data_IF_326386842626
#
_entry.id   IF_326386842626
#
_cell.length_a   1.000
_cell.length_b   1.000
_cell.length_c   1.000
_cell.angle_alpha   90.00
_cell.angle_beta   90.00
_cell.angle_gamma   90.00
#
_symmetry.space_group_name_H-M   'P 1'
#
loop_
_entity.id
_entity.type
_entity.pdbx_description
1 polymer ?
#
# COMPACT_ATOMS: atom_id res chain seq x y z
N UNK A 1 20.32 -14.02 15.96
CA UNK A 1 20.90 -12.60 16.44
C UNK A 1 19.22 -12.06 16.96
N UNK A 2 19.87 -11.29 17.70
CA UNK A 2 18.84 -11.13 18.74
C UNK A 2 18.09 -9.50 18.22
N UNK A 3 17.00 -9.04 17.58
CA UNK A 3 17.13 -8.19 17.34
C UNK A 3 15.98 -7.00 17.91
N UNK A 4 16.03 -5.89 18.38
CA UNK A 4 14.68 -5.06 18.56
C UNK A 4 13.57 -4.62 17.62
N UNK A 5 12.64 -4.71 18.41
CA UNK A 5 11.36 -4.50 17.36
C UNK A 5 11.96 -3.27 16.17
N UNK A 6 12.09 -2.34 16.31
CA UNK A 6 12.86 -1.26 15.00
C UNK A 6 13.92 -1.86 14.75
N UNK A 7 15.02 -2.81 14.84
CA UNK A 7 16.04 -3.43 13.77
C UNK A 7 15.24 -4.39 13.00
N UNK A 8 14.14 -4.76 13.54
CA UNK A 8 13.40 -5.73 12.89
C UNK A 8 12.44 -5.78 11.48
N UNK A 9 11.83 -4.41 11.86
CA UNK A 9 11.20 -3.35 10.74
C UNK A 9 12.12 -2.76 9.66
N UNK A 10 13.60 -2.54 10.58
CA UNK A 10 14.43 -1.71 9.49
C UNK A 10 15.22 -2.49 8.75
N UNK A 11 15.58 -3.80 9.52
CA UNK A 11 16.55 -4.68 8.44
C UNK A 11 15.59 -5.61 7.98
N UNK A 12 13.94 -6.19 8.25
CA UNK A 12 13.55 -6.98 7.78
C UNK A 12 11.92 -6.40 6.83
N UNK A 13 11.08 -6.27 7.50
CA UNK A 13 10.03 -5.32 6.87
C UNK A 13 10.45 -3.92 5.70
N UNK A 14 11.53 -3.29 6.07
CA UNK A 14 11.68 -2.30 5.29
C UNK A 14 12.34 -2.35 3.92
N UNK A 15 12.94 -3.70 4.06
CA UNK A 15 14.07 -4.39 2.58
C UNK A 15 12.94 -5.15 1.70
N UNK A 16 13.31 -4.55 0.63
CA UNK A 16 12.77 -5.10 -0.84
C UNK A 16 12.70 -6.34 -0.72
N UNK A 17 14.03 -7.26 -1.01
CA UNK A 17 13.76 -8.55 -1.24
C UNK A 17 12.94 -9.39 -0.24
N UNK A 18 12.95 -9.26 1.45
CA UNK A 18 11.52 -9.68 2.43
C UNK A 18 10.63 -9.86 1.70
N UNK A 19 10.01 -8.78 0.52
CA UNK A 19 8.81 -8.77 0.26
C UNK A 19 8.29 -9.74 -1.12
N UNK A 20 9.65 -10.25 -1.73
CA UNK A 20 9.15 -11.12 -2.78
C UNK A 20 8.19 -12.46 -2.85
N UNK A 21 7.81 -12.46 -1.02
CA UNK A 21 6.46 -13.59 -1.32
C UNK A 21 5.90 -12.79 -1.47
N UNK A 22 4.94 -11.50 -1.46
CA UNK A 22 3.91 -10.56 -1.74
C UNK A 22 3.95 -10.76 -3.20
N UNK A 23 4.67 -10.62 -4.47
CA UNK A 23 4.85 -10.26 -5.54
C UNK A 23 4.56 -12.09 -6.02
N UNK A 24 5.40 -12.96 -5.68
CA UNK A 24 4.85 -14.59 -5.81
C UNK A 24 3.30 -14.88 -5.01
N UNK A 25 2.82 -14.43 -4.07
CA UNK A 25 1.27 -14.32 -4.43
C UNK A 25 0.43 -12.98 -5.23
N UNK A 26 0.74 -12.51 -5.83
CA UNK A 26 0.22 -11.68 -6.58
C UNK A 26 0.09 -12.40 -7.72
N UNK A 27 1.15 -13.22 -8.09
CA UNK A 27 1.13 -13.69 -9.42
C UNK A 27 0.38 -15.02 -9.56
N UNK A 28 0.14 -15.67 -8.08
CA UNK A 28 -0.38 -16.29 -8.30
C UNK A 28 -2.30 -16.04 -8.12
N UNK A 29 -2.25 -14.91 -7.84
CA UNK A 29 -3.91 -14.59 -7.90
C UNK A 29 -4.07 -14.43 -8.96
N UNK A 30 -3.26 -13.78 -9.84
CA UNK A 30 -3.72 -13.60 -11.48
C UNK A 30 -3.68 -15.17 -11.91
N UNK A 31 -2.81 -16.37 -11.67
CA UNK A 31 -3.00 -17.73 -12.20
C UNK A 31 -4.55 -18.12 -12.10
N UNK A 32 -4.87 -18.00 -10.53
CA UNK A 32 -6.49 -18.58 -9.93
C UNK A 32 -7.16 -17.67 -11.24
N UNK A 33 -7.35 -16.53 -10.74
CA UNK A 33 -8.15 -15.27 -11.63
C UNK A 33 -8.19 -16.00 -13.44
N UNK A 34 -7.25 -16.01 -14.52
CA UNK A 34 -6.72 -16.77 -15.15
C UNK A 34 -7.62 -18.06 -15.99
N UNK A 35 -7.08 -19.04 -14.66
CA UNK A 35 -7.47 -20.20 -15.38
C UNK A 35 -8.66 -21.56 -14.38
N UNK A 36 -9.37 -20.40 -13.24
CA UNK A 36 -10.30 -20.84 -12.35
C UNK A 36 -11.02 -19.44 -12.28
N UNK A 37 -11.69 -19.00 -12.99
CA UNK A 37 -12.54 -17.87 -13.07
C UNK A 37 -13.78 -18.16 -12.86
N UNK A 38 -14.27 -19.47 -12.43
CA UNK A 38 -15.66 -19.60 -12.06
C UNK A 38 -15.77 -19.62 -10.63
N UNK A 39 -14.29 -20.55 -9.95
CA UNK A 39 -14.43 -20.22 -8.42
C UNK A 39 -13.61 -18.85 -7.84
N UNK A 40 -12.61 -18.29 -8.63
CA UNK A 40 -12.93 -16.60 -8.27
C UNK A 40 -14.35 -15.89 -7.78
N UNK A 41 -14.55 -15.98 -9.15
CA UNK A 41 -16.04 -14.57 -8.60
C UNK A 41 -17.05 -15.65 -7.81
N UNK A 42 -17.04 -16.93 -7.87
CA UNK A 42 -18.29 -17.75 -6.93
C UNK A 42 -17.99 -17.42 -5.79
N UNK A 43 -16.65 -17.44 -5.24
CA UNK A 43 -15.81 -17.07 -3.60
C UNK A 43 -15.47 -15.77 -3.11
N UNK A 44 -15.93 -14.44 -4.23
CA UNK A 44 -15.28 -13.45 -3.90
C UNK A 44 -15.83 -12.74 -2.81
N UNK A 45 -16.94 -12.95 -1.94
CA UNK A 45 -17.98 -12.57 -0.86
C UNK A 45 -16.86 -13.65 0.27
N UNK A 46 -16.65 -14.40 0.31
CA UNK A 46 -15.96 -15.27 1.26
C UNK A 46 -15.20 -14.89 1.68
N UNK A 47 -14.31 -15.08 0.00
CA UNK A 47 -12.55 -14.25 0.29
C UNK A 47 -12.23 -12.76 1.05
N UNK A 48 -13.58 -12.17 0.77
CA UNK A 48 -12.95 -10.71 1.20
C UNK A 48 -13.18 -10.60 2.46
N UNK A 49 -14.17 -11.40 3.28
CA UNK A 49 -14.17 -11.35 4.91
C UNK A 49 -13.27 -12.06 5.35
N UNK A 50 -12.85 -13.48 4.96
CA UNK A 50 -11.67 -14.10 5.25
C UNK A 50 -10.24 -13.31 5.41
N UNK A 51 -9.93 -12.75 4.21
CA UNK A 51 -9.36 -11.38 3.78
C UNK A 51 -8.75 -10.32 5.05
N UNK A 52 -10.33 -9.47 5.30
CA UNK A 52 -10.74 -9.03 6.28
C UNK A 52 -9.94 -9.69 8.07
N UNK A 53 -10.72 -11.20 7.87
CA UNK A 53 -10.44 -11.74 9.41
C UNK A 53 -8.58 -12.04 9.31
N UNK A 54 -7.97 -12.39 8.38
CA UNK A 54 -6.19 -12.33 8.13
C UNK A 54 -5.58 -10.87 8.76
N UNK A 55 -5.89 -9.89 7.55
CA UNK A 55 -5.37 -8.42 8.18
C UNK A 55 -5.63 -8.02 9.55
N UNK A 56 -6.82 -8.04 9.94
CA UNK A 56 -7.05 -7.98 11.31
C UNK A 56 -6.71 -9.10 12.44
N UNK A 57 -6.32 -9.97 12.33
CA UNK A 57 -5.75 -11.17 13.52
C UNK A 57 -4.35 -10.80 13.24
N UNK A 58 -3.58 -10.22 11.81
CA UNK A 58 -2.30 -9.83 11.85
C UNK A 58 -2.15 -8.63 12.87
N UNK A 59 -3.02 -7.65 12.91
CA UNK A 59 -2.99 -6.63 13.42
C UNK A 59 -3.15 -6.19 14.99
N UNK A 60 -4.01 -7.49 15.46
CA UNK A 60 -4.28 -7.38 16.51
C UNK A 60 -3.06 -8.37 17.54
N UNK A 61 -2.54 -9.36 17.08
CA UNK A 61 -1.64 -10.32 17.26
C UNK A 61 -0.38 -9.83 17.62
N UNK A 62 0.41 -9.94 18.68
CA UNK A 62 1.48 -9.39 19.64
C UNK A 62 2.52 -10.42 18.77
N UNK A 63 3.73 -9.73 17.89
CA UNK A 63 4.85 -9.89 17.23
C UNK A 63 5.72 -10.08 17.95
N UNK A 64 6.50 -11.13 18.38
CA UNK A 64 7.69 -10.61 19.20
C UNK A 64 8.79 -10.71 18.34
N UNK A 65 9.75 -9.96 18.26
CA UNK A 65 10.88 -9.42 17.24
C UNK A 65 11.33 -10.81 17.50
N UNK A 66 12.11 -11.23 17.90
CA UNK A 66 13.04 -12.47 17.76
C UNK A 66 12.52 -14.00 17.13
N UNK A 67 11.24 -14.19 17.57
CA UNK A 67 10.70 -15.24 17.08
C UNK A 67 10.35 -15.65 15.44
N UNK A 68 10.68 -16.70 14.47
CA UNK A 68 10.37 -17.32 13.53
C UNK A 68 9.19 -16.69 12.93
N UNK A 69 8.10 -16.65 13.85
CA UNK A 69 6.90 -16.35 13.06
C UNK A 69 6.76 -14.88 12.84
N UNK A 70 7.18 -13.88 13.20
CA UNK A 70 6.90 -12.54 13.41
C UNK A 70 8.56 -12.45 12.02
N UNK A 71 9.23 -12.88 11.60
CA UNK A 71 10.45 -12.75 10.73
C UNK A 71 9.64 -13.28 9.05
N UNK A 72 8.78 -14.31 8.98
CA UNK A 72 8.64 -15.06 8.20
C UNK A 72 7.08 -14.85 7.82
N UNK A 73 6.54 -15.17 9.25
CA UNK A 73 4.78 -15.45 8.54
C UNK A 73 4.22 -14.36 8.58
N UNK A 74 4.84 -13.18 9.74
CA UNK A 74 3.55 -12.21 9.33
C UNK A 74 3.56 -11.57 8.20
N UNK A 75 4.60 -11.68 7.32
CA UNK A 75 4.61 -10.57 5.55
C UNK A 75 3.99 -11.58 4.64
N UNK A 76 4.18 -12.83 5.15
CA UNK A 76 3.21 -13.99 4.32
C UNK A 76 2.03 -14.15 4.57
N UNK A 77 1.69 -13.96 5.75
CA UNK A 77 -0.03 -13.92 5.79
C UNK A 77 -0.73 -12.88 5.61
N UNK A 78 0.17 -11.37 6.18
CA UNK A 78 -0.58 -10.28 5.51
C UNK A 78 -0.73 -9.95 4.12
N UNK A 79 0.29 -10.91 2.88
CA UNK A 79 0.36 -10.84 2.09
C UNK A 79 -1.06 -11.49 1.12
N UNK A 80 -1.03 -13.22 1.93
CA UNK A 80 -2.82 -13.68 1.64
C UNK A 80 -3.94 -13.27 2.31
N UNK A 81 -3.78 -12.14 3.48
CA UNK A 81 -4.85 -11.23 3.49
C UNK A 81 -5.39 -10.17 2.36
N UNK A 82 -4.31 -9.65 1.96
CA UNK A 82 -4.51 -8.71 0.62
C UNK A 82 -4.76 -9.47 -0.43
N UNK A 83 -4.16 -10.78 -0.79
CA UNK A 83 -4.56 -11.15 -2.07
C UNK A 83 -5.85 -11.91 -2.15
N UNK A 84 -6.87 -12.30 -0.90
CA UNK A 84 -7.73 -12.28 -0.81
C UNK A 84 -8.77 -10.92 -1.02
N UNK A 85 -8.63 -10.04 -1.07
CA UNK A 85 -9.23 -9.24 -1.98
C UNK A 85 -9.86 -8.91 -2.77
N UNK A 86 -8.90 -9.24 -3.94
CA UNK A 86 -8.63 -9.37 -5.34
C UNK A 86 -9.92 -9.83 -6.14
N UNK A 87 -10.35 -10.83 -5.69
CA UNK A 87 -12.03 -11.22 -6.00
C UNK A 87 -12.69 -10.08 -6.15
N UNK A 88 -12.87 -9.66 -4.84
CA UNK A 88 -14.40 -8.45 -4.80
C UNK A 88 -13.83 -7.62 -5.81
N UNK A 89 -12.44 -6.75 -5.68
CA UNK A 89 -12.45 -5.85 -6.03
C UNK A 89 -12.49 -5.80 -7.79
N UNK A 90 -11.94 -6.90 -8.06
CA UNK A 90 -12.19 -7.28 -9.56
C UNK A 90 -13.30 -7.10 -10.37
N UNK A 91 -14.67 -7.55 -9.30
CA UNK A 91 -16.24 -7.54 -9.68
C UNK A 91 -16.82 -5.92 -9.34
N UNK A 92 -16.00 -5.23 -9.18
CA UNK A 92 -16.58 -4.01 -9.04
C UNK A 92 -16.01 -2.96 -10.33
N UNK A 93 -16.73 -3.42 -11.62
CA UNK A 93 -16.80 -2.73 -12.71
C UNK A 93 -17.24 -1.44 -12.71
N UNK A 94 -18.43 -1.08 -11.83
CA UNK A 94 -19.12 -0.09 -12.02
C UNK A 94 -19.58 0.68 -10.90
N UNK A 95 -19.40 1.91 -10.64
CA UNK A 95 -19.27 3.05 -9.87
C UNK A 95 -20.08 4.39 -9.84
N UNK A 96 -20.35 5.19 -9.07
CA UNK A 96 -20.77 6.58 -9.76
C UNK A 96 -19.39 7.50 -10.06
N UNK A 97 -20.14 8.23 -11.04
CA UNK A 97 -18.78 9.06 -11.39
C UNK A 97 -17.56 9.58 -10.82
N UNK A 98 -18.39 10.44 -9.98
CA UNK A 98 -17.39 10.99 -8.41
C UNK A 98 -16.66 10.45 -8.03
N UNK A 99 -17.30 8.80 -7.42
CA UNK A 99 -16.24 8.03 -6.62
C UNK A 99 -14.98 7.52 -7.68
N UNK A 100 -15.49 7.06 -8.86
CA UNK A 100 -14.62 6.69 -9.46
C UNK A 100 -13.50 7.42 -10.11
N UNK A 101 -13.93 8.72 -10.20
CA UNK A 101 -12.91 10.04 -10.02
C UNK A 101 -12.28 10.51 -9.19
N UNK A 102 -12.65 9.92 -8.25
CA UNK A 102 -11.62 10.09 -6.97
C UNK A 102 -10.66 9.21 -6.50
N UNK A 103 -11.18 7.73 -6.48
CA UNK A 103 -10.45 6.78 -6.73
C UNK A 103 -9.18 6.56 -7.57
N UNK A 104 -9.79 7.07 -8.66
CA UNK A 104 -8.54 7.12 -10.23
C UNK A 104 -7.40 8.11 -9.86
N UNK A 105 -7.74 9.35 -9.31
CA UNK A 105 -6.73 10.13 -8.79
C UNK A 105 -6.12 10.04 -7.85
N UNK A 106 -6.92 9.40 -6.80
CA UNK A 106 -5.81 8.53 -6.09
C UNK A 106 -4.61 7.59 -5.90
N UNK A 107 -5.33 6.57 -7.34
CA UNK A 107 -4.93 5.31 -7.74
C UNK A 107 -3.23 6.35 -8.58
N UNK A 108 -3.78 6.61 -9.07
CA UNK A 108 -2.75 7.46 -9.98
C UNK A 108 -1.36 8.62 -9.59
N UNK A 109 -1.73 8.75 -8.10
CA UNK A 109 -1.05 9.78 -7.42
C UNK A 109 -0.44 8.69 -6.21
N UNK A 110 -0.53 7.89 -6.04
CA UNK A 110 -0.14 6.85 -4.93
C UNK A 110 1.31 6.43 -5.10
N UNK A 111 2.11 6.33 -6.12
CA UNK A 111 2.84 6.19 -6.37
C UNK A 111 4.18 7.41 -6.03
N UNK A 112 3.45 8.28 -6.16
CA UNK A 112 3.87 10.35 -5.77
C UNK A 112 4.06 10.35 -4.44
N UNK A 113 2.93 9.47 -3.57
CA UNK A 113 2.46 9.53 -2.29
C UNK A 113 3.50 8.47 -1.67
N UNK A 114 3.96 7.70 -2.02
CA UNK A 114 4.93 7.28 -1.40
C UNK A 114 6.46 7.49 -1.01
N UNK A 115 7.01 8.27 -2.13
CA UNK A 115 8.07 8.76 -2.51
C UNK A 115 7.99 9.78 -1.27
N UNK A 116 7.22 10.93 -1.41
CA UNK A 116 7.06 12.20 -0.65
C UNK A 116 6.46 12.33 0.91
N UNK A 117 5.90 11.16 1.02
CA UNK A 117 5.01 11.08 2.58
C UNK A 117 6.25 11.44 3.25
N UNK A 118 7.54 10.42 3.94
CA UNK A 118 7.87 10.05 4.78
C UNK A 118 8.99 11.33 5.02
N UNK A 119 9.99 11.61 3.62
CA UNK A 119 11.10 12.17 3.78
C UNK A 119 11.11 13.47 3.31
N UNK A 120 9.83 14.24 2.54
CA UNK A 120 9.38 15.50 2.34
C UNK A 120 8.45 16.28 3.22
N UNK A 121 7.57 15.50 3.54
CA UNK A 121 6.49 15.98 4.48
C UNK A 121 6.71 15.49 5.97
N UNK A 122 6.75 13.96 6.36
CA UNK A 122 6.63 14.20 8.00
C UNK A 122 8.13 14.53 8.01
N UNK A 123 9.38 14.31 7.82
CA UNK A 123 10.63 14.82 7.99
C UNK A 123 10.24 16.35 8.62
N UNK A 124 9.64 16.96 7.42
CA UNK A 124 9.91 18.89 7.65
C UNK A 124 8.52 19.25 8.46
N UNK A 125 8.01 18.97 8.73
CA UNK A 125 7.23 18.53 9.54
C UNK A 125 7.22 18.67 11.03
N UNK A 126 7.77 17.95 11.03
CA UNK A 126 8.70 16.75 12.59
C UNK A 126 9.66 18.17 13.06
N UNK A 127 10.57 18.53 11.89
CA UNK A 127 11.91 18.87 12.45
C UNK A 127 11.64 21.02 12.39
N UNK A 128 10.87 21.11 11.77
CA UNK A 128 10.04 22.66 12.09
C UNK A 128 9.31 23.07 12.50
N UNK A 129 8.15 22.07 13.13
CA UNK A 129 7.05 22.20 13.60
C UNK A 129 6.44 21.25 14.58
N UNK A 130 7.33 20.63 15.72
CA UNK A 130 7.15 19.62 16.17
C UNK A 130 5.60 20.09 17.28
N UNK A 131 4.88 19.22 17.41
CA UNK A 131 3.86 19.05 17.33
C UNK A 131 3.55 19.59 19.02
N UNK A 132 3.36 20.44 20.04
CA UNK A 132 3.29 20.50 21.36
C UNK A 132 2.06 20.22 22.25
N UNK A 133 1.23 20.14 21.50
CA UNK A 133 -0.41 20.18 22.43
C UNK A 133 -0.99 18.78 20.83
N UNK A 134 -2.14 18.62 21.90
CA UNK A 134 -3.38 17.96 21.21
C UNK A 134 -3.84 18.16 20.02
N UNK A 135 -4.04 19.66 20.55
CA UNK A 135 -4.35 20.59 19.18
C UNK A 135 -3.75 20.65 18.13
N UNK A 136 -2.38 21.03 18.08
CA UNK A 136 -1.47 21.28 17.04
C UNK A 136 -0.98 20.03 16.36
N UNK A 137 -1.17 18.65 17.19
CA UNK A 137 -1.03 17.35 16.38
C UNK A 137 -2.05 17.25 15.46
N UNK A 138 -3.18 17.34 15.95
CA UNK A 138 -4.43 16.87 14.64
C UNK A 138 -4.71 18.39 13.69
N UNK A 139 -3.86 19.66 13.86
CA UNK A 139 -3.58 20.16 12.68
C UNK A 139 -2.36 20.16 12.03
N UNK A 140 -1.34 19.42 12.66
CA UNK A 140 0.01 19.04 11.87
C UNK A 140 -0.72 18.20 11.00
N UNK A 141 -1.48 17.28 11.60
CA UNK A 141 -1.67 15.94 10.79
C UNK A 141 -2.68 16.34 9.46
N UNK A 142 -3.82 17.56 9.70
CA UNK A 142 -4.67 17.94 8.30
C UNK A 142 -3.20 18.37 7.47
N UNK A 143 -2.25 19.25 8.11
CA UNK A 143 -1.70 20.00 7.39
C UNK A 143 -0.75 18.87 6.32
N UNK A 144 -0.65 18.19 7.17
CA UNK A 144 0.36 16.51 6.20
C UNK A 144 0.01 16.01 5.27
N UNK A 145 -1.82 15.69 5.67
CA UNK A 145 -2.69 15.06 4.15
C UNK A 145 -2.96 16.02 3.00
N UNK A 146 -2.79 17.35 3.51
CA UNK A 146 -2.84 18.21 2.35
C UNK A 146 -1.55 18.27 1.66
N UNK A 147 -0.25 18.55 2.55
CA UNK A 147 0.53 18.89 1.66
C UNK A 147 1.00 17.55 0.93
N UNK A 148 0.67 15.91 1.42
CA UNK A 148 1.30 14.72 1.01
C UNK A 148 0.24 14.76 -0.89
N UNK A 149 -0.90 15.05 -0.47
CA UNK A 149 -1.76 14.95 -1.43
C UNK A 149 -1.96 15.85 -2.53
N UNK A 150 -1.15 17.33 -2.22
CA UNK A 150 -0.67 18.63 -3.11
C UNK A 150 0.35 18.30 -3.50
N UNK A 151 1.61 17.86 -2.85
CA UNK A 151 2.88 18.02 -3.29
C UNK A 151 2.57 16.48 -4.37
N UNK A 152 2.10 15.35 -4.54
CA UNK A 152 1.65 14.09 -4.95
C UNK A 152 1.54 14.43 -6.29
N UNK A 153 0.39 15.46 -6.72
CA UNK A 153 -0.35 15.66 -7.71
C UNK A 153 0.54 16.21 -8.29
N UNK A 154 1.15 17.42 -7.66
CA UNK A 154 2.30 18.34 -8.73
C UNK A 154 3.55 17.27 -9.24
N UNK A 155 4.26 16.06 -8.58
CA UNK A 155 5.04 15.58 -8.56
C UNK A 155 4.15 14.46 -9.77
N UNK A 156 3.75 14.22 -9.50
CA UNK A 156 2.40 13.52 -11.32
C UNK A 156 2.73 14.08 -12.13
N UNK A 157 1.80 15.75 -12.22
CA UNK A 157 1.75 16.14 -12.91
C UNK A 157 2.62 16.86 -13.88
N UNK A 158 4.01 16.97 -13.16
CA UNK A 158 4.93 17.76 -13.60
C UNK A 158 6.21 16.99 -13.80
N UNK A 159 6.39 15.56 -13.87
CA UNK A 159 7.14 14.76 -13.48
C UNK A 159 6.80 13.36 -14.34
N UNK A 160 5.93 12.78 -13.53
CA UNK A 160 5.64 11.63 -13.81
C UNK A 160 4.99 11.63 -15.31
N UNK A 161 4.15 12.12 -15.63
CA UNK A 161 3.59 12.53 -17.27
C UNK A 161 4.43 12.54 -18.13
N UNK A 162 5.07 13.73 -17.67
CA UNK A 162 5.62 13.81 -18.95
C UNK A 162 6.47 13.12 -19.44
N UNK A 163 7.71 11.86 -18.31
CA UNK A 163 8.90 11.41 -18.81
C UNK A 163 7.59 9.44 -19.26
N UNK A 164 6.25 9.80 -19.06
CA UNK A 164 5.57 8.43 -19.48
C UNK A 164 5.50 8.89 -20.95
N UNK A 165 5.23 10.37 -21.22
CA UNK A 165 4.64 10.76 -22.26
C UNK A 165 5.74 10.21 -23.11
N UNK A 166 7.27 11.05 -22.72
CA UNK A 166 8.37 11.32 -23.73
C UNK A 166 8.60 9.78 -23.98
N UNK A 167 8.94 8.21 -23.01
CA UNK A 167 8.72 7.56 -23.08
C UNK A 167 8.16 6.47 -24.46
N UNK A 168 6.76 6.93 -24.23
CA UNK A 168 5.95 5.92 -24.87
C UNK A 168 6.24 6.48 -26.66
N UNK A 169 6.52 7.99 -26.86
CA UNK A 169 7.12 8.74 -28.17
C UNK A 169 8.20 8.11 -29.09
N UNK A 170 9.25 7.56 -27.84
CA UNK A 170 10.45 6.60 -28.74
C UNK A 170 10.56 5.30 -28.67
N UNK A 171 9.24 4.93 -27.85
CA UNK A 171 8.74 3.53 -28.04
C UNK A 171 8.14 2.90 -29.66
N UNK A 172 7.40 3.93 -30.13
CA UNK A 172 6.46 3.80 -31.09
C UNK A 172 7.33 4.12 -32.42
N UNK A 173 8.33 4.89 -32.51
CA UNK A 173 9.72 5.00 -33.38
C UNK A 173 10.47 3.87 -33.63
#
# INVERSE_FOLDING_TARGET
>A
MDVDAFWVQVKIFKVVIFRLDGIALGLLAAYIHYWHYNIWFKFRKEAFVAGIVICYSVLYSTWEPNEFSTKVLKLLIQSIGCMLFLPLFESMKKGPVMATRIFTHISLISYSMYLINLALVAEVIRDNFPPADATSAWIAFGVYWVAVIGFSTLLYKYFEKPFTDLRDRFSKN
#
